data_IF_174486643725
#
_entry.id   IF_174486643725
#
_cell.length_a   1.000
_cell.length_b   1.000
_cell.length_c   1.000
_cell.angle_alpha   90.00
_cell.angle_beta   90.00
_cell.angle_gamma   90.00
#
_symmetry.space_group_name_H-M   'P 1'
#
loop_
_entity.id
_entity.type
_entity.pdbx_description
1 polymer ?
#
# COMPACT_ATOMS: atom_id res chain seq x y z
N UNK A 1 -6.24 -13.49 21.49
CA UNK A 1 -6.94 -11.81 20.99
C UNK A 1 -8.21 -12.26 20.17
N UNK A 2 -9.58 -11.39 20.01
CA UNK A 2 -10.42 -11.17 19.23
C UNK A 2 -10.01 -10.16 18.22
N UNK A 3 -9.94 -10.50 16.81
CA UNK A 3 -8.75 -9.97 16.25
C UNK A 3 -10.15 -9.86 14.64
N UNK A 4 -10.47 -8.31 13.88
CA UNK A 4 -10.63 -8.36 13.04
C UNK A 4 -9.82 -8.11 12.22
N UNK A 5 -9.77 -8.73 10.61
CA UNK A 5 -8.80 -8.67 9.41
C UNK A 5 -9.45 -7.79 8.47
N UNK A 6 -9.55 -6.66 8.37
CA UNK A 6 -10.55 -5.75 7.44
C UNK A 6 -10.03 -5.63 5.92
N UNK A 7 -10.54 -6.11 5.07
CA UNK A 7 -10.06 -5.87 4.17
C UNK A 7 -11.46 -5.85 2.83
N UNK A 8 -10.77 -5.89 1.69
CA UNK A 8 -11.80 -5.36 0.70
C UNK A 8 -11.97 -4.20 0.04
N UNK A 9 -12.95 -3.10 0.62
CA UNK A 9 -13.34 -1.72 0.30
C UNK A 9 -14.02 -1.74 -1.24
N UNK A 10 -13.44 -0.16 -1.52
CA UNK A 10 -13.70 0.12 -2.97
C UNK A 10 -12.54 0.86 -3.53
N UNK A 11 -11.23 0.62 -3.69
CA UNK A 11 -10.17 0.36 -4.38
C UNK A 11 -10.00 -1.02 -5.30
N UNK A 12 -9.20 -0.18 -6.51
CA UNK A 12 -8.91 -1.16 -7.99
C UNK A 12 -8.08 -2.37 -7.17
N UNK A 13 -7.69 -2.45 -6.16
CA UNK A 13 -6.70 -2.97 -5.36
C UNK A 13 -7.76 -3.93 -4.64
N UNK A 14 -9.14 -4.03 -4.47
CA UNK A 14 -10.20 -4.91 -4.04
C UNK A 14 -9.62 -6.45 -3.94
N UNK A 15 -9.44 -6.73 -5.14
CA UNK A 15 -9.42 -8.63 -4.59
C UNK A 15 -7.53 -8.98 -4.14
N UNK A 16 -6.73 -8.32 -4.35
CA UNK A 16 -5.27 -7.89 -3.88
C UNK A 16 -5.65 -7.92 -2.15
N UNK A 17 -6.52 -6.91 -1.61
CA UNK A 17 -6.90 -7.15 -0.53
C UNK A 17 -7.55 -8.65 0.30
N UNK A 18 -8.34 -8.95 -0.39
CA UNK A 18 -8.96 -9.83 0.08
C UNK A 18 -8.33 -11.19 -0.32
N UNK A 19 -7.15 -11.20 -0.35
CA UNK A 19 -6.40 -11.89 -0.55
C UNK A 19 -5.00 -11.91 0.47
N UNK A 20 -4.71 -11.07 0.33
CA UNK A 20 -3.87 -10.34 1.87
C UNK A 20 -4.39 -10.61 2.96
N UNK A 21 -5.55 -10.85 3.69
CA UNK A 21 -6.41 -10.48 4.43
C UNK A 21 -6.99 -11.78 4.57
N UNK A 22 -6.97 -12.84 3.96
CA UNK A 22 -7.59 -14.11 4.13
C UNK A 22 -6.38 -14.86 4.32
N UNK A 23 -5.18 -14.70 3.96
CA UNK A 23 -3.61 -15.25 4.57
C UNK A 23 -3.34 -14.60 5.60
N UNK A 24 -3.39 -13.53 6.17
CA UNK A 24 -3.15 -13.59 7.24
C UNK A 24 -3.91 -13.56 8.62
N UNK A 25 -5.40 -13.38 7.69
CA UNK A 25 -6.59 -14.31 9.08
C UNK A 25 -6.09 -15.75 9.21
N UNK A 26 -6.07 -16.67 8.53
CA UNK A 26 -5.52 -17.73 8.34
C UNK A 26 -4.55 -17.94 9.16
N UNK A 27 -3.50 -17.02 9.14
CA UNK A 27 -1.49 -17.10 9.98
C UNK A 27 -2.14 -17.10 11.68
N UNK A 28 -2.93 -15.57 11.20
CA UNK A 28 -3.39 -15.47 13.14
C UNK A 28 -4.52 -16.52 13.60
N UNK A 29 -5.14 -16.87 13.10
CA UNK A 29 -5.97 -18.42 13.95
C UNK A 29 -5.48 -19.55 13.99
N UNK A 30 -3.55 -19.56 13.03
CA UNK A 30 -2.72 -20.88 13.31
C UNK A 30 -2.05 -20.13 14.37
N UNK A 31 -2.10 -18.80 15.09
CA UNK A 31 -1.44 -18.77 15.92
C UNK A 31 -2.26 -18.81 17.00
N UNK A 32 -3.12 -18.82 17.33
CA UNK A 32 -4.43 -19.32 18.56
C UNK A 32 -5.75 -17.73 18.33
N UNK A 33 -5.57 -17.06 17.78
CA UNK A 33 -6.42 -15.96 17.98
C UNK A 33 -8.12 -16.74 17.49
N UNK A 34 -9.14 -15.84 18.04
CA UNK A 34 -10.23 -15.52 17.29
C UNK A 34 -10.52 -14.75 15.80
N UNK A 35 -10.54 -14.87 14.82
CA UNK A 35 -10.52 -13.69 14.14
C UNK A 35 -11.26 -14.11 12.85
N UNK A 36 -11.87 -12.52 12.77
CA UNK A 36 -13.17 -12.81 11.58
C UNK A 36 -12.80 -12.00 10.24
N UNK A 37 -12.79 -12.28 8.77
CA UNK A 37 -11.93 -12.00 7.47
C UNK A 37 -13.71 -10.89 7.29
N UNK A 38 -13.26 -9.51 7.40
CA UNK A 38 -14.56 -8.74 7.16
C UNK A 38 -14.31 -7.99 6.18
N UNK A 39 -15.33 -7.75 5.51
CA UNK A 39 -14.93 -6.57 4.43
C UNK A 39 -15.54 -5.22 4.52
N UNK A 40 -14.96 -4.25 4.62
CA UNK A 40 -15.11 -2.85 5.21
C UNK A 40 -16.38 -2.39 4.43
N UNK A 41 -16.75 -2.61 3.27
CA UNK A 41 -17.40 -2.13 2.37
C UNK A 41 -18.70 -2.80 2.62
N UNK A 42 -19.43 -4.17 2.40
CA UNK A 42 -20.24 -4.59 2.07
C UNK A 42 -21.13 -4.61 3.72
N UNK A 43 -19.46 -5.35 4.71
CA UNK A 43 -19.60 -5.54 6.07
C UNK A 43 -20.55 -6.84 6.58
N UNK A 44 -20.91 -7.03 7.69
CA UNK A 44 -21.73 -7.94 8.03
C UNK A 44 -22.84 -7.80 8.29
N UNK A 45 -24.16 -8.51 7.57
CA UNK A 45 -25.74 -9.04 7.83
C UNK A 45 -26.19 -7.27 7.43
N UNK A 46 -27.18 -7.42 6.82
CA UNK A 46 -28.16 -5.84 6.32
C UNK A 46 -28.86 -5.28 7.52
N UNK A 47 -28.42 -6.18 8.26
CA UNK A 47 -29.91 -5.43 9.70
C UNK A 47 -28.46 -4.83 10.99
N UNK A 48 -29.79 -4.73 11.82
CA UNK A 48 -29.08 -4.33 13.47
C UNK A 48 -28.61 -5.90 13.89
N UNK A 49 -27.81 -5.95 14.61
CA UNK A 49 -28.16 -7.48 14.83
C UNK A 49 -27.71 -7.32 16.43
N UNK A 50 -27.58 -8.73 17.10
CA UNK A 50 -27.04 -8.83 18.46
C UNK A 50 -25.52 -9.49 18.13
N UNK A 51 -24.43 -9.24 18.37
CA UNK A 51 -23.25 -9.09 17.70
C UNK A 51 -22.66 -9.95 19.52
N UNK A 52 -23.21 -9.94 20.43
CA UNK A 52 -22.99 -10.69 21.65
C UNK A 52 -22.18 -12.00 20.41
N UNK A 53 -20.74 -12.58 21.48
CA UNK A 53 -19.89 -13.75 21.29
C UNK A 53 -19.86 -13.57 19.45
N UNK A 54 -19.85 -13.27 18.93
CA UNK A 54 -19.50 -12.92 17.47
C UNK A 54 -18.66 -13.53 17.14
N UNK A 55 -17.28 -13.60 17.89
CA UNK A 55 -16.17 -13.78 17.55
C UNK A 55 -15.99 -15.48 18.29
N UNK A 56 -17.31 -16.19 18.45
CA UNK A 56 -17.06 -17.54 19.05
C UNK A 56 -17.21 -18.31 17.91
N UNK A 57 -18.20 -17.81 16.83
CA UNK A 57 -18.53 -17.84 15.67
C UNK A 57 -17.69 -17.34 14.32
N UNK A 58 -16.34 -17.01 14.44
CA UNK A 58 -16.00 -16.16 13.73
C UNK A 58 -15.92 -17.10 12.33
N UNK A 59 -15.64 -18.60 12.15
CA UNK A 59 -15.36 -19.21 10.75
C UNK A 59 -16.52 -19.43 10.56
N UNK A 60 -17.67 -19.23 10.89
CA UNK A 60 -18.81 -19.23 10.12
C UNK A 60 -19.35 -17.51 9.06
N UNK A 61 -18.56 -16.45 9.84
CA UNK A 61 -19.04 -14.92 9.14
C UNK A 61 -18.29 -14.63 8.83
N UNK A 62 -17.06 -14.98 8.44
CA UNK A 62 -15.74 -14.71 7.85
C UNK A 62 -16.04 -14.56 6.51
N UNK A 63 -15.62 -13.79 5.71
CA UNK A 63 -15.34 -13.42 4.28
C UNK A 63 -15.18 -15.12 3.87
N UNK A 64 -15.48 -15.30 2.59
CA UNK A 64 -14.83 -17.01 1.84
C UNK A 64 -14.16 -15.75 0.42
N UNK A 65 -13.03 -15.93 0.28
CA UNK A 65 -11.97 -15.87 -0.61
C UNK A 65 -11.79 -16.49 -1.73
N UNK A 66 -12.33 -16.27 -2.78
CA UNK A 66 -11.40 -16.89 -4.33
C UNK A 66 -10.48 -16.29 -4.80
N UNK A 67 -9.62 -16.33 -5.92
CA UNK A 67 -8.75 -16.54 -6.63
C UNK A 67 -8.60 -14.75 -6.90
N UNK A 68 -7.63 -14.53 -7.18
CA UNK A 68 -7.14 -12.90 -7.53
C UNK A 68 -7.83 -12.61 -9.43
N UNK A 69 -8.81 -12.46 -9.62
CA UNK A 69 -8.79 -12.10 -11.16
C UNK A 69 -7.81 -11.36 -11.48
N UNK A 70 -7.28 -11.40 -12.97
CA UNK A 70 -6.80 -10.97 -14.07
C UNK A 70 -6.63 -9.47 -14.21
N UNK A 71 -8.26 -8.88 -13.79
CA UNK A 71 -8.55 -7.65 -14.41
C UNK A 71 -9.02 -6.73 -12.83
N UNK A 72 -9.03 -5.70 -13.00
CA UNK A 72 -9.21 -4.79 -11.87
C UNK A 72 -10.98 -5.24 -11.34
N UNK A 73 -11.42 -5.02 -9.97
CA UNK A 73 -12.74 -5.28 -9.60
C UNK A 73 -13.59 -4.07 -10.80
N UNK A 74 -14.75 -4.41 -10.86
CA UNK A 74 -15.81 -3.02 -11.36
C UNK A 74 -16.27 -2.67 -10.00
N UNK A 75 -15.83 -1.36 -9.76
CA UNK A 75 -16.29 -0.83 -8.41
C UNK A 75 -17.74 -0.25 -8.41
N UNK A 76 -18.27 -0.09 -9.72
CA UNK A 76 -19.72 0.43 -9.71
C UNK A 76 -20.51 -0.53 -9.25
N UNK A 77 -20.31 -1.83 -10.42
CA UNK A 77 -20.90 -3.39 -9.60
C UNK A 77 -20.78 -3.49 -8.25
N UNK A 78 -19.46 -3.20 -7.80
CA UNK A 78 -19.15 -3.67 -6.51
C UNK A 78 -20.48 -2.88 -5.67
N UNK A 79 -20.45 -0.97 -5.67
CA UNK A 79 -21.42 -0.08 -4.95
C UNK A 79 -22.42 -0.51 -5.32
N UNK A 80 -23.18 -0.99 -6.29
CA UNK A 80 -24.31 -1.13 -6.69
C UNK A 80 -24.92 -2.60 -6.00
N UNK A 81 -24.02 -3.69 -5.91
CA UNK A 81 -24.19 -5.18 -5.20
C UNK A 81 -24.62 -4.71 -3.48
N UNK A 82 -24.09 -3.98 -2.53
CA UNK A 82 -24.47 -3.74 -1.35
C UNK A 82 -26.12 -3.30 -1.09
N UNK A 83 -26.49 -3.86 -0.34
CA UNK A 83 -27.87 -4.07 0.00
C UNK A 83 -28.71 -2.28 0.72
N UNK A 84 -27.40 -1.61 1.34
CA UNK A 84 -27.54 -0.89 2.36
C UNK A 84 -26.97 0.43 1.02
N UNK A 85 -27.25 1.13 0.45
CA UNK A 85 -27.21 2.54 -0.40
C UNK A 85 -26.43 3.65 0.40
N UNK A 86 -26.87 3.56 1.21
CA UNK A 86 -26.18 4.93 2.09
C UNK A 86 -24.78 5.23 1.48
N UNK A 87 -24.46 6.89 1.65
CA UNK A 87 -23.32 7.22 1.60
C UNK A 87 -22.14 6.83 2.95
N UNK A 88 -22.39 6.00 3.46
CA UNK A 88 -21.72 5.93 4.36
C UNK A 88 -20.90 4.55 3.76
N UNK A 89 -19.51 4.91 4.25
CA UNK A 89 -18.02 4.23 3.46
C UNK A 89 -18.60 2.61 4.12
N UNK A 90 -18.27 2.73 5.45
CA UNK A 90 -18.22 1.43 6.44
C UNK A 90 -19.72 0.79 6.09
N UNK A 91 -19.31 -0.34 5.73
CA UNK A 91 -20.75 -1.28 5.55
C UNK A 91 -21.20 -1.47 6.97
N UNK A 92 -22.47 -2.28 6.98
CA UNK A 92 -23.36 -2.76 8.41
C UNK A 92 -22.37 -3.54 9.36
N UNK A 93 -22.32 -2.70 10.52
CA UNK A 93 -21.91 -3.42 11.04
C UNK A 93 -20.36 -3.38 11.83
N UNK A 94 -19.84 -3.01 10.87
CA UNK A 94 -17.92 -2.87 10.28
C UNK A 94 -17.52 -2.14 11.75
N UNK A 95 -18.23 -0.95 11.93
CA UNK A 95 -17.60 -0.23 12.84
C UNK A 95 -17.72 -1.02 14.60
N UNK A 96 -18.78 -0.70 14.84
CA UNK A 96 -19.50 -2.25 16.00
C UNK A 96 -18.51 -3.14 15.97
N UNK A 97 -18.24 -4.16 15.20
CA UNK A 97 -17.46 -5.55 15.20
C UNK A 97 -16.04 -4.95 16.05
N UNK A 98 -15.52 -3.88 14.97
CA UNK A 98 -14.09 -3.30 14.64
C UNK A 98 -13.67 -2.68 16.46
N UNK A 99 -14.81 -2.39 17.34
CA UNK A 99 -15.15 -1.49 18.29
C UNK A 99 -15.04 -2.90 19.63
N UNK A 100 -15.41 -4.04 18.76
CA UNK A 100 -15.53 -5.57 19.98
C UNK A 100 -14.43 -6.38 19.80
N UNK A 101 -13.23 -5.82 18.68
CA UNK A 101 -11.66 -6.30 18.53
C UNK A 101 -10.93 -6.37 19.60
N UNK A 102 -9.99 -6.33 20.20
CA UNK A 102 -8.83 -6.20 20.59
C UNK A 102 -7.58 -5.39 19.79
N UNK A 103 -7.78 -5.65 18.45
CA UNK A 103 -7.58 -4.97 17.83
C UNK A 103 -7.73 -5.47 15.88
N UNK A 104 -7.53 -4.37 14.82
CA UNK A 104 -8.04 -4.25 13.27
C UNK A 104 -6.51 -5.00 12.99
N UNK A 105 -6.67 -5.77 11.94
CA UNK A 105 -5.87 -5.79 11.17
C UNK A 105 -6.21 -5.14 10.19
N UNK A 106 -5.04 -3.88 9.48
CA UNK A 106 -5.35 -3.02 8.05
C UNK A 106 -4.63 -4.40 7.40
N UNK A 107 -5.74 -5.04 6.47
CA UNK A 107 -5.50 -5.91 5.37
C UNK A 107 -6.02 -5.00 3.55
N UNK A 108 -5.83 -3.53 4.18
CA UNK A 108 -6.72 -3.31 3.14
C UNK A 108 -5.53 -3.03 2.12
N UNK A 109 -5.63 -2.13 0.76
CA UNK A 109 -4.96 -1.76 -0.34
C UNK A 109 -5.55 -0.49 -1.06
N UNK A 110 -4.58 0.46 -1.52
CA UNK A 110 -5.25 1.35 -2.23
C UNK A 110 -5.81 2.32 -1.54
N UNK A 111 -6.67 3.67 -2.05
CA UNK A 111 -7.36 4.18 -1.35
C UNK A 111 -8.20 3.76 -0.54
N UNK A 112 -8.57 4.96 0.48
CA UNK A 112 -9.27 4.64 1.92
C UNK A 112 -8.73 3.69 2.79
N UNK A 113 -7.58 2.66 2.32
CA UNK A 113 -7.10 1.84 3.31
C UNK A 113 -5.30 2.44 3.76
N UNK A 114 -5.07 2.97 2.61
CA UNK A 114 -3.60 4.04 2.90
C UNK A 114 -3.91 5.41 2.90
N UNK A 115 -4.57 5.81 2.63
CA UNK A 115 -4.80 8.01 2.31
C UNK A 115 -4.98 8.28 3.91
N UNK A 116 -5.29 7.52 5.20
CA UNK A 116 -5.55 7.93 6.04
C UNK A 116 -6.98 8.41 6.56
N UNK A 117 -7.83 7.87 6.20
CA UNK A 117 -9.36 8.48 6.01
C UNK A 117 -9.70 6.95 6.48
N UNK A 118 -9.83 5.87 6.73
CA UNK A 118 -10.06 4.98 7.79
C UNK A 118 -9.64 4.68 9.27
N UNK A 119 -8.45 4.98 9.48
CA UNK A 119 -7.23 5.23 10.37
C UNK A 119 -7.95 6.52 11.18
N UNK A 120 -8.19 7.78 10.83
CA UNK A 120 -8.83 9.01 11.05
C UNK A 120 -10.26 8.54 11.94
N UNK A 121 -11.07 7.81 11.21
CA UNK A 121 -12.42 7.23 11.28
C UNK A 121 -12.14 6.78 12.73
N UNK A 122 -11.58 5.38 12.81
CA UNK A 122 -11.09 4.38 13.85
C UNK A 122 -10.66 4.96 14.94
N UNK A 123 -9.86 5.95 15.19
CA UNK A 123 -9.32 6.78 16.26
C UNK A 123 -10.53 7.69 17.04
N UNK A 124 -11.35 8.16 16.03
CA UNK A 124 -12.26 8.80 16.62
C UNK A 124 -13.71 8.02 16.94
N UNK A 125 -13.77 6.64 16.54
CA UNK A 125 -14.43 5.80 17.57
C UNK A 125 -13.53 4.61 18.37
N UNK A 126 -12.37 5.12 18.78
CA UNK A 126 -11.67 4.26 19.47
C UNK A 126 -10.96 3.20 19.37
N UNK A 127 -10.78 2.78 17.66
CA UNK A 127 -10.82 1.43 17.38
C UNK A 127 -9.49 1.14 17.56
N UNK A 128 -8.74 0.42 17.57
CA UNK A 128 -7.42 0.19 17.66
C UNK A 128 -7.06 -1.04 16.11
N UNK A 129 -5.93 -0.45 15.65
CA UNK A 129 -5.53 -1.18 14.87
C UNK A 129 -3.79 -0.83 14.36
N UNK A 130 -3.71 -2.16 13.46
CA UNK A 130 -2.35 -2.40 12.68
C UNK A 130 -1.62 -1.08 11.82
N UNK A 131 -0.39 -0.78 11.94
CA UNK A 131 0.27 0.19 10.86
C UNK A 131 0.29 1.52 10.82
N UNK A 132 0.35 2.30 9.91
CA UNK A 132 1.03 4.01 10.32
C UNK A 132 -0.77 4.71 10.97
N UNK A 133 -0.30 6.06 11.58
CA UNK A 133 -1.52 6.73 11.36
C UNK A 133 -2.09 7.31 10.74
N UNK A 134 -3.02 8.43 10.54
CA UNK A 134 -3.79 9.19 9.49
C UNK A 134 -2.94 9.61 8.89
N UNK A 135 -2.21 10.37 9.71
CA UNK A 135 -1.78 11.48 9.03
C UNK A 135 -0.47 11.16 8.22
N UNK A 136 0.69 10.49 8.73
CA UNK A 136 1.41 9.76 8.07
C UNK A 136 0.80 8.93 6.78
N UNK A 137 -0.03 8.27 7.02
CA UNK A 137 -0.37 7.47 6.32
C UNK A 137 -1.00 8.31 4.91
N UNK A 138 -1.71 9.65 5.14
CA UNK A 138 -2.01 10.13 4.22
C UNK A 138 -0.76 11.23 3.58
N UNK A 139 0.33 11.31 4.08
CA UNK A 139 1.26 11.87 3.63
C UNK A 139 1.70 11.10 2.50
N UNK A 140 2.19 9.31 3.25
CA UNK A 140 2.87 8.89 2.06
C UNK A 140 2.23 8.29 0.86
N UNK A 141 1.05 8.50 1.11
CA UNK A 141 -0.34 8.22 -0.42
C UNK A 141 -0.08 9.00 -1.35
N UNK A 142 0.24 10.50 -0.94
CA UNK A 142 0.43 11.73 -2.01
C UNK A 142 2.18 11.43 -2.28
N UNK A 143 2.47 11.47 -3.46
CA UNK A 143 3.47 11.43 -4.11
C UNK A 143 3.96 12.42 -3.95
N UNK A 144 3.55 13.51 -4.51
CA UNK A 144 3.64 15.60 -4.18
C UNK A 144 4.06 15.15 -2.92
N UNK A 145 3.45 15.24 -2.27
CA UNK A 145 3.80 15.23 -0.63
C UNK A 145 4.57 14.39 0.05
N UNK A 146 4.78 13.54 -0.45
CA UNK A 146 5.96 12.61 0.04
C UNK A 146 7.45 12.69 -0.18
N UNK A 147 7.82 13.47 -1.93
CA UNK A 147 8.65 14.28 -2.50
C UNK A 147 8.76 15.22 -1.76
N UNK A 148 8.23 16.21 -1.69
CA UNK A 148 8.28 17.43 -0.80
C UNK A 148 9.05 16.90 0.71
N UNK A 149 8.93 16.09 1.55
CA UNK A 149 9.62 15.76 2.31
C UNK A 149 10.62 14.96 2.44
N UNK A 150 10.60 14.09 1.16
CA UNK A 150 12.18 13.58 0.91
C UNK A 150 12.84 14.85 0.41
N UNK A 151 12.90 15.40 -0.53
CA UNK A 151 13.97 16.89 -0.30
C UNK A 151 14.22 17.69 0.48
N UNK A 152 12.86 17.90 1.59
CA UNK A 152 13.39 18.78 2.49
C UNK A 152 14.33 17.99 3.63
N UNK A 153 14.45 17.05 3.24
CA UNK A 153 15.61 15.95 4.30
C UNK A 153 16.52 15.41 3.58
N UNK A 154 16.61 15.67 2.12
CA UNK A 154 17.47 15.33 1.02
C UNK A 154 17.66 13.78 1.43
N UNK A 155 16.66 12.90 1.57
CA UNK A 155 16.39 11.84 0.54
C UNK A 155 16.26 12.08 -1.44
N UNK A 156 17.35 11.47 -1.80
CA UNK A 156 16.81 11.62 -3.18
C UNK A 156 15.82 11.04 -3.81
N UNK A 157 15.09 11.95 -4.68
CA UNK A 157 14.23 11.41 -5.27
C UNK A 157 14.22 12.34 -6.45
N UNK A 158 13.24 10.95 -7.66
CA UNK A 158 13.42 11.95 -9.54
C UNK A 158 13.15 13.23 -8.99
N UNK A 159 13.59 14.49 -9.69
CA UNK A 159 13.14 15.41 -10.12
C UNK A 159 12.12 15.20 -10.93
N UNK A 160 10.82 16.38 -10.20
CA UNK A 160 9.55 16.30 -11.06
C UNK A 160 8.95 17.59 -10.39
N UNK A 161 7.54 17.61 -10.62
CA UNK A 161 6.74 18.60 -10.54
C UNK A 161 5.35 18.20 -10.68
N UNK A 162 4.53 18.42 -9.81
CA UNK A 162 2.83 18.76 -9.66
C UNK A 162 2.20 19.17 -10.72
N UNK A 163 1.29 18.49 -11.22
CA UNK A 163 0.29 19.46 -12.25
C UNK A 163 -1.30 18.85 -11.73
N UNK A 164 -2.19 19.95 -11.85
CA UNK A 164 -3.18 19.76 -11.70
C UNK A 164 -4.17 20.26 -13.02
N UNK A 165 -5.44 19.91 -12.81
CA UNK A 165 -6.18 20.36 -13.87
C UNK A 165 -6.66 21.51 -14.57
N UNK A 166 -6.41 22.44 -13.04
CA UNK A 166 -6.05 23.96 -13.47
C UNK A 166 -4.99 24.73 -14.38
N UNK A 167 -3.43 24.04 -13.57
CA UNK A 167 -2.26 24.06 -14.03
C UNK A 167 -1.78 23.39 -15.13
N UNK A 168 -2.81 23.01 -15.67
CA UNK A 168 -2.39 21.85 -16.50
C UNK A 168 -1.46 22.42 -17.80
N UNK A 169 -0.37 22.58 -18.34
CA UNK A 169 0.16 22.33 -19.55
C UNK A 169 0.59 21.46 -20.27
N UNK A 170 0.10 21.00 -21.74
CA UNK A 170 0.32 20.33 -22.87
C UNK A 170 1.57 20.30 -23.46
N UNK A 171 2.19 21.32 -23.00
CA UNK A 171 3.56 21.85 -24.08
C UNK A 171 4.72 21.04 -22.87
N UNK A 172 5.66 19.72 -22.85
CA UNK A 172 6.58 19.85 -22.45
C UNK A 172 7.90 20.69 -22.25
N UNK A 173 7.85 21.14 -23.64
CA UNK A 173 8.79 22.33 -23.62
C UNK A 173 9.10 23.35 -22.61
N UNK A 174 7.84 23.83 -22.26
CA UNK A 174 7.77 24.72 -20.93
C UNK A 174 7.43 24.49 -19.34
N UNK A 175 8.30 22.89 -19.43
CA UNK A 175 8.31 22.34 -18.34
C UNK A 175 9.65 22.62 -17.56
N UNK A 176 9.78 22.85 -16.73
CA UNK A 176 11.89 22.58 -16.36
C UNK A 176 11.97 20.44 -16.05
N UNK A 177 11.27 19.90 -17.40
CA UNK A 177 11.37 18.51 -16.80
C UNK A 177 12.51 18.47 -18.16
N UNK A 178 12.88 17.24 -18.32
CA UNK A 178 13.64 16.58 -19.65
C UNK A 178 12.85 14.95 -19.74
N UNK A 179 12.83 14.87 -21.04
CA UNK A 179 11.98 13.68 -21.82
C UNK A 179 13.62 12.52 -21.59
N UNK A 180 13.20 11.37 -21.53
CA UNK A 180 11.91 10.61 -21.08
C UNK A 180 11.62 11.08 -19.38
N UNK A 181 10.56 11.34 -19.48
CA UNK A 181 9.45 11.69 -18.25
C UNK A 181 8.65 10.51 -17.91
N UNK A 182 8.10 10.45 -16.58
CA UNK A 182 7.02 9.78 -16.02
C UNK A 182 5.72 10.82 -15.74
N UNK A 183 4.49 10.40 -16.52
CA UNK A 183 3.34 11.07 -15.93
C UNK A 183 2.57 10.09 -14.98
N UNK A 184 2.06 10.34 -13.90
CA UNK A 184 1.79 9.32 -13.12
C UNK A 184 0.57 10.47 -12.34
N UNK A 185 -0.73 9.59 -12.16
CA UNK A 185 -1.63 9.74 -10.82
C UNK A 185 -1.15 10.11 -9.40
N UNK A 186 -1.28 11.21 -8.58
CA UNK A 186 -0.67 11.79 -7.41
C UNK A 186 -0.75 10.49 -6.56
N UNK A 187 -1.87 10.18 -6.29
CA UNK A 187 -2.22 8.80 -5.02
C UNK A 187 -2.49 7.36 -5.28
N UNK A 188 -2.77 7.39 -7.06
CA UNK A 188 -2.51 6.40 -7.49
C UNK A 188 -1.77 5.11 -7.07
N UNK A 189 -2.52 3.91 -7.34
CA UNK A 189 -1.50 2.73 -7.03
C UNK A 189 -1.15 1.51 -8.15
N UNK A 190 -0.62 0.68 -7.97
CA UNK A 190 -0.29 -0.85 -8.64
C UNK A 190 -0.17 0.20 -10.12
N UNK A 191 0.72 0.95 -10.50
CA UNK A 191 0.72 1.40 -12.01
C UNK A 191 -0.03 1.50 -12.73
N UNK A 192 -1.50 2.26 -12.04
CA UNK A 192 -2.34 2.22 -13.00
C UNK A 192 -2.43 4.25 -13.33
N UNK A 193 -2.85 4.36 -14.62
CA UNK A 193 -2.67 5.66 -15.26
C UNK A 193 -0.96 5.97 -15.05
N UNK A 194 -0.13 5.47 -14.98
CA UNK A 194 2.00 5.48 -15.29
C UNK A 194 1.76 5.53 -17.04
N UNK A 195 2.26 6.53 -17.38
CA UNK A 195 2.66 6.68 -18.46
C UNK A 195 4.65 7.19 -18.64
N UNK A 196 5.10 6.15 -19.43
CA UNK A 196 6.90 6.55 -19.70
C UNK A 196 6.79 7.54 -21.03
N UNK A 197 6.92 8.59 -20.90
CA UNK A 197 7.05 9.29 -22.16
C UNK A 197 8.45 9.58 -22.41
N UNK A 198 8.55 9.25 -23.90
CA UNK A 198 10.14 9.27 -24.18
C UNK A 198 10.07 10.46 -25.56
N UNK A 199 8.27 10.82 -26.23
CA UNK A 199 8.44 11.62 -26.99
C UNK A 199 7.60 13.13 -26.40
N UNK A 200 7.76 14.06 -27.32
CA UNK A 200 7.00 15.25 -26.23
C UNK A 200 5.26 15.31 -27.15
N UNK A 201 5.61 14.42 -28.39
CA UNK A 201 4.21 14.08 -28.97
C UNK A 201 3.50 13.47 -28.26
N UNK A 202 3.74 12.08 -27.79
CA UNK A 202 3.02 11.51 -26.59
C UNK A 202 2.66 12.57 -25.32
N UNK A 203 3.17 13.53 -24.71
CA UNK A 203 2.69 13.94 -23.33
C UNK A 203 1.70 14.11 -23.16
N UNK A 204 1.18 14.98 -24.28
CA UNK A 204 -0.76 15.29 -24.69
C UNK A 204 -1.84 13.97 -24.10
N UNK A 205 -1.30 13.22 -24.93
CA UNK A 205 -2.63 11.61 -24.79
C UNK A 205 -1.74 11.03 -22.93
N UNK A 206 -0.68 11.06 -22.50
CA UNK A 206 -0.47 10.61 -21.29
C UNK A 206 -0.79 11.29 -20.30
N UNK A 207 -1.42 12.66 -20.31
CA UNK A 207 -2.01 13.57 -19.36
C UNK A 207 -3.09 13.17 -19.49
N UNK A 208 -3.92 13.24 -20.44
CA UNK A 208 -5.49 13.12 -20.96
C UNK A 208 -6.08 11.31 -20.18
N UNK A 209 -5.05 10.36 -19.94
CA UNK A 209 -4.89 9.30 -19.48
C UNK A 209 -5.09 9.07 -18.25
N UNK A 210 -3.83 10.16 -17.56
CA UNK A 210 -3.69 10.21 -16.18
C UNK A 210 -4.54 10.92 -15.45
N UNK A 211 -5.17 12.02 -15.97
CA UNK A 211 -6.70 12.72 -15.58
C UNK A 211 -7.83 12.29 -15.63
N UNK A 212 -7.90 10.44 -16.29
CA UNK A 212 -9.06 10.14 -15.97
C UNK A 212 -9.28 9.69 -14.50
N UNK A 213 -8.04 9.18 -13.97
CA UNK A 213 -8.42 8.65 -12.37
C UNK A 213 -7.95 9.59 -11.57
N UNK A 214 -7.46 10.77 -11.46
CA UNK A 214 -7.06 11.77 -10.29
C UNK A 214 -6.62 13.07 -11.32
N UNK A 215 -7.13 13.94 -10.06
CA UNK A 215 -7.11 15.41 -10.47
C UNK A 215 -5.67 15.96 -10.35
N UNK A 216 -4.96 15.36 -9.76
CA UNK A 216 -3.53 16.55 -9.62
C UNK A 216 -2.51 14.80 -9.69
N UNK A 217 -1.40 15.09 -10.67
CA UNK A 217 -0.42 14.51 -11.26
C UNK A 217 0.93 14.50 -11.15
N UNK A 218 1.52 13.52 -10.70
CA UNK A 218 3.07 13.74 -10.63
C UNK A 218 3.82 13.65 -11.94
N UNK A 219 4.36 14.28 -12.35
CA UNK A 219 5.85 14.16 -13.62
C UNK A 219 6.63 14.45 -13.36
N UNK A 220 7.32 13.35 -13.43
CA UNK A 220 9.15 13.13 -12.95
C UNK A 220 10.07 12.65 -14.18
N UNK A 221 11.49 12.82 -14.14
CA UNK A 221 12.04 12.56 -14.80
C UNK A 221 12.38 11.14 -14.86
N UNK A 222 12.48 10.59 -15.74
CA UNK A 222 12.65 8.74 -15.83
C UNK A 222 14.03 8.61 -15.18
N UNK A 223 13.97 7.81 -13.96
CA UNK A 223 15.48 7.20 -13.98
C UNK A 223 15.59 5.46 -14.46
N UNK A 224 16.49 5.24 -15.51
CA UNK A 224 16.50 3.84 -16.30
C UNK A 224 17.78 3.57 -14.84
N UNK A 225 17.01 2.33 -14.36
CA UNK A 225 17.58 1.54 -13.13
C UNK A 225 17.28 0.37 -12.61
N UNK A 226 17.80 -0.24 -11.50
CA UNK A 226 17.25 -1.21 -10.87
C UNK A 226 16.67 -1.20 -9.73
N UNK A 227 15.14 -1.50 -9.61
CA UNK A 227 14.26 -1.17 -8.82
C UNK A 227 14.43 -2.12 -7.56
N UNK A 228 14.66 -1.74 -6.56
CA UNK A 228 14.72 -2.29 -5.14
C UNK A 228 12.97 -1.90 -4.21
N UNK A 229 12.90 -2.46 -3.40
CA UNK A 229 12.00 -2.53 -2.30
C UNK A 229 12.70 -2.64 -0.62
N UNK A 230 12.08 -2.28 0.05
CA UNK A 230 13.08 -2.18 1.86
C UNK A 230 11.73 -2.07 1.93
N UNK A 231 11.66 -2.84 3.40
CA UNK A 231 10.72 -2.84 4.03
C UNK A 231 11.57 -2.32 5.44
N UNK A 232 10.53 -1.51 6.32
CA UNK A 232 11.25 -0.91 7.52
C UNK A 232 10.27 -1.10 8.62
N UNK A 233 10.59 -1.79 9.84
CA UNK A 233 10.05 -2.48 10.96
C UNK A 233 10.09 -1.69 12.39
N UNK A 234 9.31 -1.01 13.13
CA UNK A 234 9.92 -0.34 14.14
C UNK A 234 11.19 0.37 13.85
N UNK A 235 11.23 1.33 12.75
CA UNK A 235 12.74 1.91 12.34
C UNK A 235 13.59 1.29 11.86
N UNK A 236 13.76 0.04 11.69
CA UNK A 236 14.54 -0.88 11.42
C UNK A 236 14.43 -1.55 9.79
N UNK A 237 15.29 -0.84 9.20
CA UNK A 237 15.32 -1.60 7.34
C UNK A 237 15.63 -2.95 7.55
N UNK A 238 14.86 -3.73 6.78
CA UNK A 238 15.05 -5.38 6.53
C UNK A 238 15.73 -5.73 5.77
N UNK A 239 16.36 -6.79 5.07
CA UNK A 239 17.09 -6.80 3.84
C UNK A 239 16.47 -6.27 2.64
N UNK A 240 16.95 -6.02 1.57
CA UNK A 240 16.54 -5.15 0.58
C UNK A 240 16.08 -6.28 -0.50
N UNK A 241 15.28 -6.18 -1.30
CA UNK A 241 14.67 -7.46 -2.26
C UNK A 241 14.94 -6.54 -3.22
N UNK A 242 15.23 -6.98 -4.83
CA UNK A 242 15.57 -6.51 -5.68
C UNK A 242 14.12 -7.39 -6.78
N UNK A 243 13.67 -6.35 -7.87
CA UNK A 243 12.50 -6.46 -8.51
C UNK A 243 13.01 -6.44 -9.70
N UNK A 244 13.27 -7.41 -10.68
CA UNK A 244 13.16 -7.68 -12.05
C UNK A 244 12.17 -7.91 -12.87
N UNK A 245 11.41 -7.35 -13.44
CA UNK A 245 10.72 -7.60 -14.70
C UNK A 245 10.99 -8.17 -15.59
N UNK A 246 10.34 -9.22 -15.90
CA UNK A 246 11.12 -10.12 -17.44
C UNK A 246 11.06 -9.55 -18.58
N UNK A 247 9.81 -8.82 -18.74
CA UNK A 247 9.50 -7.61 -19.51
C UNK A 247 8.66 -6.38 -19.31
N UNK A 248 9.52 -4.73 -19.91
CA UNK A 248 8.69 -3.96 -19.40
C UNK A 248 9.00 -3.34 -18.01
N UNK A 249 8.03 -2.92 -17.42
CA UNK A 249 8.47 -2.41 -16.48
C UNK A 249 7.57 -2.92 -15.20
N UNK A 250 7.46 -2.99 -13.92
CA UNK A 250 7.00 -3.22 -12.99
C UNK A 250 5.47 -2.43 -12.43
N UNK A 251 4.61 -3.13 -13.53
CA UNK A 251 3.21 -2.54 -13.87
C UNK A 251 2.49 -3.86 -13.43
N UNK A 252 1.19 -3.11 -12.94
CA UNK A 252 -0.36 -4.10 -12.37
C UNK A 252 0.00 -5.64 -12.89
N UNK A 253 0.20 -5.96 -14.21
CA UNK A 253 0.74 -7.27 -14.68
C UNK A 253 1.57 -7.51 -14.22
N UNK A 254 2.83 -7.90 -14.27
CA UNK A 254 4.15 -7.80 -13.41
C UNK A 254 4.33 -8.16 -12.09
N UNK A 255 3.20 -7.16 -11.13
CA UNK A 255 3.00 -7.50 -9.73
C UNK A 255 2.59 -8.51 -9.43
N UNK A 256 1.15 -8.92 -10.12
CA UNK A 256 0.55 -10.16 -9.67
C UNK A 256 0.13 -11.05 -10.28
N UNK A 257 0.90 -11.31 -12.01
CA UNK A 257 0.92 -12.67 -12.45
C UNK A 257 1.99 -13.58 -12.18
N UNK A 258 2.25 -14.71 -11.73
CA UNK A 258 2.74 -15.49 -11.20
C UNK A 258 4.12 -15.48 -12.19
N UNK A 259 5.47 -15.27 -11.69
CA UNK A 259 6.34 -15.60 -12.79
C UNK A 259 6.87 -14.81 -13.63
N UNK A 260 6.13 -13.56 -13.80
CA UNK A 260 6.35 -12.25 -14.69
C UNK A 260 7.57 -11.70 -14.12
N UNK A 261 8.25 -11.47 -12.90
CA UNK A 261 8.64 -10.42 -11.97
C UNK A 261 9.67 -11.72 -11.47
N UNK A 262 11.34 -11.65 -11.70
CA UNK A 262 11.87 -12.19 -10.85
C UNK A 262 12.12 -11.19 -9.56
N UNK A 263 12.56 -11.67 -8.44
CA UNK A 263 12.23 -11.32 -6.94
C UNK A 263 13.83 -12.14 -6.53
N UNK A 264 14.47 -11.20 -6.06
CA UNK A 264 15.78 -11.41 -4.65
C UNK A 264 16.03 -11.20 -4.05
N UNK A 265 15.89 -11.74 -2.82
CA UNK A 265 16.02 -11.50 -1.53
C UNK A 265 16.86 -12.40 -0.79
N UNK A 266 18.09 -11.93 -0.60
CA UNK A 266 18.75 -10.43 -0.12
C UNK A 266 19.37 -10.21 -2.00
N UNK A 267 18.86 -8.69 -1.90
CA UNK A 267 19.16 -8.21 -3.49
C UNK A 267 21.26 -8.43 -3.24
N UNK A 268 21.69 -8.36 -4.49
CA UNK A 268 23.20 -8.88 -4.77
C UNK A 268 23.62 -7.50 -5.57
N UNK A 269 24.34 -6.57 -3.77
CA UNK A 269 24.84 -5.17 -4.00
C UNK A 269 25.83 -5.29 -3.28
N UNK A 270 26.66 -4.28 -3.48
CA UNK A 270 27.85 -3.81 -2.71
C UNK A 270 27.50 -3.07 -1.49
N UNK A 271 28.52 -3.57 -0.27
CA UNK A 271 27.97 -3.69 1.34
C UNK A 271 27.72 -2.38 1.55
N UNK A 272 28.46 -1.09 1.02
CA UNK A 272 28.00 0.48 1.04
C UNK A 272 26.93 0.62 0.33
N UNK A 273 26.63 0.08 -0.77
CA UNK A 273 25.23 0.21 -1.50
C UNK A 273 23.90 0.15 -0.76
N UNK A 274 24.04 -0.97 0.10
CA UNK A 274 22.69 -1.60 0.55
C UNK A 274 22.90 -1.15 1.85
N UNK A 275 23.83 -0.58 2.75
CA UNK A 275 23.77 -0.02 3.88
C UNK A 275 23.07 1.65 3.36
N UNK A 276 23.21 2.08 2.73
CA UNK A 276 22.76 3.66 2.23
C UNK A 276 21.33 3.68 1.52
N UNK A 277 21.38 2.80 1.00
CA UNK A 277 19.72 2.24 0.54
C UNK A 277 18.57 1.72 1.57
N UNK A 278 19.22 0.98 2.53
CA UNK A 278 18.65 0.48 4.23
C UNK A 278 18.31 2.16 4.51
N UNK A 279 19.42 3.33 5.05
CA UNK A 279 19.67 4.44 5.44
C UNK A 279 18.16 5.11 5.39
N UNK A 280 18.08 4.92 3.26
CA UNK A 280 17.23 6.25 2.86
C UNK A 280 16.00 5.82 2.97
N UNK A 281 15.79 4.44 3.46
CA UNK A 281 14.31 3.65 3.61
C UNK A 281 13.96 3.85 5.15
N UNK A 282 14.89 3.91 6.02
CA UNK A 282 14.49 3.94 7.50
C UNK A 282 14.19 5.46 7.73
N UNK A 283 15.01 6.47 7.41
CA UNK A 283 15.07 7.95 6.91
C UNK A 283 13.30 8.22 6.21
N UNK A 284 13.74 7.75 5.59
CA UNK A 284 11.63 7.71 4.73
C UNK A 284 11.01 7.73 5.90
N UNK A 285 10.78 6.52 6.85
CA UNK A 285 9.89 6.03 7.49
C UNK A 285 10.25 6.87 8.56
N UNK A 286 11.00 7.42 9.12
CA UNK A 286 11.18 8.63 9.91
C UNK A 286 10.33 10.11 10.06
N UNK A 287 10.69 10.04 8.62
CA UNK A 287 10.47 12.05 8.08
C UNK A 287 9.01 11.76 7.92
N UNK A 288 8.07 10.56 7.50
CA UNK A 288 6.93 10.86 7.31
C UNK A 288 6.18 10.24 8.50
N UNK A 289 6.67 9.44 9.18
CA UNK A 289 6.22 9.35 10.59
C UNK A 289 5.63 7.83 10.92
N UNK A 290 6.17 7.10 9.73
CA UNK A 290 5.46 5.72 9.56
C UNK A 290 6.19 4.63 11.08
N UNK A 291 5.59 4.67 11.88
CA UNK A 291 6.56 4.29 13.31
C UNK A 291 6.64 2.81 13.35
N UNK A 292 5.30 2.03 13.18
CA UNK A 292 5.23 0.62 13.11
C UNK A 292 5.90 -0.46 12.18
N UNK A 293 5.38 -0.29 10.59
CA UNK A 293 6.27 -0.71 9.51
C UNK A 293 5.66 -0.34 8.47
N UNK A 294 6.40 -0.52 6.96
CA UNK A 294 6.32 0.34 5.31
C UNK A 294 7.06 -0.36 5.01
N UNK A 295 7.01 -0.08 4.04
CA UNK A 295 7.69 -0.20 2.02
C UNK A 295 8.61 0.83 1.73
N UNK A 296 9.43 1.04 1.32
CA UNK A 296 10.32 2.44 0.41
C UNK A 296 10.43 1.63 -0.87
N UNK A 297 10.04 2.16 -2.19
CA UNK A 297 10.46 1.59 -3.02
C UNK A 297 11.63 2.33 -4.00
N UNK A 298 13.01 2.14 -4.52
CA UNK A 298 13.79 2.74 -4.73
C UNK A 298 14.50 2.68 -6.02
N UNK A 299 15.00 3.58 -6.64
CA UNK A 299 15.31 3.05 -8.10
C UNK A 299 17.13 3.23 -8.15
N UNK A 300 17.86 2.24 -8.32
CA UNK A 300 19.74 2.73 -8.41
C UNK A 300 19.94 2.91 -10.21
N UNK A 301 20.28 3.60 -10.58
CA UNK A 301 20.86 3.47 -11.60
C UNK A 301 22.30 3.36 -11.59
N UNK A 302 22.97 3.22 -13.07
CA UNK A 302 24.31 3.15 -13.18
C UNK A 302 25.35 3.60 -12.67
N UNK A 303 25.13 4.85 -12.30
CA UNK A 303 25.97 5.77 -11.46
C UNK A 303 25.99 5.32 -9.74
N UNK A 304 25.37 4.24 -9.64
CA UNK A 304 24.80 3.56 -8.27
C UNK A 304 24.12 5.00 -7.08
N UNK A 305 23.33 5.98 -8.15
CA UNK A 305 22.92 7.03 -7.88
C UNK A 305 21.25 6.49 -6.83
N UNK A 306 20.78 6.52 -5.92
CA UNK A 306 19.62 6.13 -5.70
C UNK A 306 18.49 7.12 -5.27
N UNK A 307 17.09 6.41 -6.06
CA UNK A 307 16.03 7.64 -6.00
C UNK A 307 15.11 6.67 -5.48
N UNK A 308 14.50 7.45 -4.64
CA UNK A 308 13.28 7.08 -3.83
C UNK A 308 11.93 7.53 -4.29
N UNK A 309 11.13 6.51 -4.80
CA UNK A 309 9.84 6.53 -5.38
C UNK A 309 8.71 6.79 -4.72
N UNK A 310 8.41 6.35 -3.65
CA UNK A 310 7.26 6.15 -3.00
C UNK A 310 7.48 5.49 -1.52
N UNK A 311 6.64 5.52 -0.40
CA UNK A 311 6.43 4.49 0.67
C UNK A 311 5.07 4.37 0.65
N UNK A 312 5.23 2.66 1.00
CA UNK A 312 3.88 1.86 1.32
C UNK A 312 3.54 1.98 2.63
N UNK A 313 2.32 2.43 3.36
CA UNK A 313 2.05 2.22 5.00
C UNK A 313 1.41 0.29 4.67
N UNK A 314 0.91 0.38 4.20
CA UNK A 314 0.29 -1.20 3.74
C UNK A 314 0.26 -2.28 2.91
N UNK A 315 1.63 -2.13 2.93
CA UNK A 315 2.47 -3.56 1.82
C UNK A 315 1.82 -4.79 1.93
N UNK A 316 2.03 -5.83 0.74
CA UNK A 316 1.17 -6.67 0.49
C UNK A 316 1.69 -7.83 1.71
N UNK A 317 0.37 -8.29 2.22
CA UNK A 317 0.95 -9.44 3.16
C UNK A 317 0.36 -10.65 2.74
N UNK A 318 0.95 -11.22 1.52
CA UNK A 318 1.01 -12.71 1.20
C UNK A 318 2.31 -13.45 1.61
N UNK A 319 2.24 -14.73 1.69
CA UNK A 319 3.42 -15.32 1.79
C UNK A 319 4.69 -14.75 0.97
N UNK A 320 4.50 -14.70 -0.25
CA UNK A 320 5.11 -14.46 -1.92
C UNK A 320 5.32 -12.66 -1.90
N UNK A 321 4.56 -12.31 -0.90
CA UNK A 321 4.72 -10.58 -0.68
C UNK A 321 6.20 -10.16 -0.46
N UNK A 322 6.64 -9.06 -0.92
CA UNK A 322 7.62 -8.08 -1.10
C UNK A 322 8.15 -8.58 1.06
N UNK A 323 7.70 -7.45 1.48
CA UNK A 323 7.75 -7.11 3.00
C UNK A 323 7.85 -9.31 3.66
N UNK A 324 6.50 -9.71 3.29
CA UNK A 324 7.01 -10.91 4.37
C UNK A 324 8.33 -11.95 3.65
N UNK A 325 8.86 -11.91 1.95
CA UNK A 325 10.00 -12.19 1.79
C UNK A 325 11.28 -11.65 2.58
N UNK A 326 11.04 -10.25 2.59
CA UNK A 326 12.34 -9.95 3.71
C UNK A 326 12.30 -9.79 5.29
N UNK A 327 11.29 -10.25 5.50
CA UNK A 327 11.27 -10.79 6.92
C UNK A 327 11.86 -12.38 6.96
N UNK A 328 11.56 -13.47 6.00
CA UNK A 328 11.81 -14.19 6.14
C UNK A 328 13.47 -14.63 5.74
N UNK A 329 14.12 -13.94 4.98
CA UNK A 329 15.45 -13.91 5.40
C UNK A 329 16.33 -13.55 6.39
N UNK A 330 15.35 -12.43 7.34
CA UNK A 330 15.77 -12.45 9.21
C UNK A 330 15.22 -13.77 9.51
N UNK A 331 14.81 -14.87 9.46
CA UNK A 331 14.49 -15.74 10.34
C UNK A 331 12.95 -16.04 10.21
N UNK A 332 12.16 -14.62 10.45
CA UNK A 332 10.73 -14.26 10.41
C UNK A 332 9.92 -15.08 10.00
N UNK A 333 9.20 -15.79 10.27
CA UNK A 333 8.08 -16.73 9.33
C UNK A 333 6.71 -15.42 9.28
N UNK A 334 6.26 -16.07 8.30
CA UNK A 334 4.96 -15.15 8.53
C UNK A 334 4.20 -15.19 8.87
N UNK A 335 3.31 -16.25 9.91
CA UNK A 335 3.02 -16.27 10.80
C UNK A 335 3.78 -15.25 12.36
N UNK A 336 4.99 -15.49 12.48
CA UNK A 336 5.43 -14.33 12.94
C UNK A 336 5.67 -13.51 13.02
N UNK A 337 5.42 -12.62 12.03
CA UNK A 337 5.60 -11.58 10.98
C UNK A 337 4.02 -10.91 11.17
N UNK A 338 2.90 -11.60 11.35
CA UNK A 338 1.63 -11.06 11.39
C UNK A 338 1.60 -10.70 13.29
N UNK A 339 2.23 -11.81 13.75
CA UNK A 339 1.91 -11.62 15.11
C UNK A 339 2.83 -9.94 15.73
N UNK A 340 4.07 -10.02 15.09
CA UNK A 340 4.80 -8.87 15.22
C UNK A 340 4.12 -7.71 14.89
N UNK A 341 3.34 -7.38 13.78
CA UNK A 341 2.61 -6.30 13.39
C UNK A 341 2.04 -5.87 14.49
N UNK A 342 1.37 -6.79 15.20
CA UNK A 342 -0.20 -6.92 15.93
C UNK A 342 0.33 -5.97 17.26
N UNK A 343 1.73 -6.81 17.42
CA UNK A 343 2.50 -6.45 18.33
C UNK A 343 3.06 -4.63 18.84
N UNK A 344 3.75 -4.83 18.40
CA UNK A 344 4.41 -3.13 17.64
C UNK A 344 2.93 -2.31 17.47
N UNK A 345 2.52 -2.28 17.07
CA UNK A 345 0.87 -1.63 16.56
C UNK A 345 0.23 -1.38 17.72
N UNK A 346 0.25 -2.81 19.25
CA UNK A 346 -0.03 -2.18 19.81
C UNK A 346 0.00 -1.29 20.93
N UNK A 347 1.76 -1.15 20.73
CA UNK A 347 2.29 -0.27 21.40
C UNK A 347 2.13 1.18 21.28
N UNK A 348 1.39 1.43 20.50
CA UNK A 348 0.89 2.83 19.88
C UNK A 348 -0.41 3.40 20.88
N UNK A 349 -0.88 2.38 21.40
CA UNK A 349 -1.61 2.45 22.54
C UNK A 349 -1.75 2.50 23.77
N UNK A 350 -0.54 2.15 24.38
CA UNK A 350 -0.03 2.12 25.85
C UNK A 350 0.76 3.47 26.30
N UNK A 351 -0.33 3.98 26.64
CA UNK A 351 0.07 5.60 27.62
C UNK A 351 -0.34 5.31 28.55
#
# INVERSE_FOLDING_TARGET
MNIVVLAGGLSTERDVSFKTGSMVAKALKENGHKVILLDVFMGYSDREEDLTGIFDRADEISVQVSDIPTEAPDLAKVKASRKDQSPCFFGPNVIKMCQMADIVFMALHGENGENGKIQAAFDLFGVKYTGSDYLSSAIAMNKETSKQFFLANGIPTPKGISMTRETRQDDITKLDLTLPCVVKPCCGGSSIGVTIVRDAAEFKAALDDAFKWENELVIEEFVQGREFSVGVIEGKALPIIEIAPKEGFYDYKNKYKAGSTVETCPAELPEQVTKDMQHYAEEVARVIGLDTYSRSDILLNDKNEMFCLEANTLPGMTPTSLLPQEAAVIGMSFNQLCEHLIDISLKKYEV
#
